data_IF_251081249273
#
_entry.id   IF_251081249273
#
_cell.length_a   1.000
_cell.length_b   1.000
_cell.length_c   1.000
_cell.angle_alpha   90.00
_cell.angle_beta   90.00
_cell.angle_gamma   90.00
#
_symmetry.space_group_name_H-M   'P 1'
#
loop_
_entity.id
_entity.type
_entity.pdbx_description
1 polymer ?
#
# COMPACT_ATOMS: atom_id res chain seq x y z
N UNK A 1 -9.54 17.50 -12.77
CA UNK A 1 -8.55 16.53 -12.75
C UNK A 1 -8.82 14.87 -13.93
N UNK A 2 -7.65 14.73 -14.75
CA UNK A 2 -7.86 13.80 -15.54
C UNK A 2 -7.98 12.41 -14.49
N UNK A 3 -8.92 11.20 -15.36
CA UNK A 3 -9.17 10.00 -14.83
C UNK A 3 -7.59 9.68 -14.52
N UNK A 4 -6.35 9.84 -15.12
CA UNK A 4 -5.56 9.47 -14.51
C UNK A 4 -4.66 10.27 -13.30
N UNK A 5 -5.01 11.25 -13.03
CA UNK A 5 -4.79 12.10 -11.59
C UNK A 5 -5.33 11.26 -10.80
N UNK A 6 -7.05 11.11 -10.84
CA UNK A 6 -7.98 10.82 -9.78
C UNK A 6 -7.35 9.15 -9.58
N UNK A 7 -6.97 8.22 -10.32
CA UNK A 7 -6.50 7.08 -10.43
C UNK A 7 -5.07 6.94 -9.14
N UNK A 8 -4.11 8.19 -9.78
CA UNK A 8 -3.26 8.82 -9.14
C UNK A 8 -3.32 8.55 -7.62
N UNK A 9 -4.66 9.48 -7.58
CA UNK A 9 -5.16 10.18 -6.11
C UNK A 9 -5.38 9.00 -4.98
N UNK A 10 -6.66 7.98 -5.48
CA UNK A 10 -7.14 6.66 -4.97
C UNK A 10 -6.17 6.03 -4.65
N UNK A 11 -4.76 5.63 -5.88
CA UNK A 11 -3.80 4.66 -5.39
C UNK A 11 -2.71 5.30 -4.22
N UNK A 12 -2.53 6.24 -4.34
CA UNK A 12 -1.74 7.31 -3.34
C UNK A 12 -2.34 6.96 -1.59
N UNK A 13 -3.98 7.21 -1.97
CA UNK A 13 -4.58 7.00 -0.79
C UNK A 13 -4.24 5.58 -0.34
N UNK A 14 -4.95 4.35 -1.07
CA UNK A 14 -4.73 3.26 -0.86
C UNK A 14 -3.07 2.85 -0.60
N UNK A 15 -1.92 3.85 -0.85
CA UNK A 15 -0.41 2.91 -0.05
C UNK A 15 -0.44 3.45 1.01
N UNK A 16 -1.04 4.55 1.56
CA UNK A 16 -1.26 5.27 2.75
C UNK A 16 -1.75 4.25 3.80
N UNK A 17 -2.94 3.84 3.70
CA UNK A 17 -3.54 2.99 3.98
C UNK A 17 -2.81 1.23 4.44
N UNK A 18 -2.00 1.16 3.19
CA UNK A 18 -1.05 -0.26 3.51
C UNK A 18 -0.49 -0.36 4.44
N UNK A 19 0.93 1.04 4.17
CA UNK A 19 1.75 1.14 4.87
C UNK A 19 1.48 1.20 6.43
N UNK A 20 0.00 2.14 6.73
CA UNK A 20 -0.34 2.07 8.17
C UNK A 20 -0.79 0.96 8.51
N UNK A 21 -1.25 0.12 7.76
CA UNK A 21 -2.10 -1.33 8.28
C UNK A 21 -0.44 -2.10 8.85
N UNK A 22 0.76 -1.93 7.91
CA UNK A 22 1.95 -2.63 8.06
C UNK A 22 2.58 -2.47 9.60
N UNK A 23 2.46 -1.03 9.47
CA UNK A 23 3.27 -0.09 10.80
C UNK A 23 2.16 -1.07 12.02
N UNK A 24 1.05 -0.64 11.87
CA UNK A 24 0.59 -1.29 12.89
C UNK A 24 0.70 -2.87 13.41
N UNK A 25 0.80 -3.89 12.31
CA UNK A 25 1.26 -5.22 12.88
C UNK A 25 2.70 -4.87 13.13
N UNK A 26 3.82 -4.27 12.49
CA UNK A 26 4.87 -4.40 13.05
C UNK A 26 5.42 -3.91 14.64
N UNK A 27 4.73 -3.00 14.38
CA UNK A 27 4.15 -1.91 16.22
C UNK A 27 4.16 -3.17 16.88
N UNK A 28 3.52 -4.34 16.96
CA UNK A 28 3.34 -5.11 18.05
C UNK A 28 3.83 -5.72 18.19
N UNK A 29 4.72 -5.71 19.57
CA UNK A 29 5.66 -6.56 20.06
C UNK A 29 5.41 -8.10 20.10
N UNK A 30 6.00 -8.73 19.09
CA UNK A 30 5.59 -10.60 19.54
C UNK A 30 6.47 -11.25 19.92
N UNK A 31 5.97 -11.94 20.58
CA UNK A 31 7.13 -12.84 21.51
C UNK A 31 8.10 -13.55 20.28
N UNK A 32 9.53 -13.96 20.90
CA UNK A 32 10.57 -14.46 19.96
C UNK A 32 10.06 -15.41 19.38
N UNK A 33 9.54 -15.88 18.45
CA UNK A 33 9.60 -17.44 17.56
C UNK A 33 8.11 -17.26 17.07
N UNK A 34 7.83 -15.83 16.95
CA UNK A 34 6.45 -15.81 15.93
C UNK A 34 6.59 -15.31 15.25
N UNK A 35 7.69 -14.32 14.59
CA UNK A 35 7.98 -13.76 13.82
C UNK A 35 7.26 -13.96 12.21
N UNK A 36 7.37 -15.13 12.00
CA UNK A 36 6.84 -15.34 10.93
C UNK A 36 5.28 -15.11 10.50
N UNK A 37 4.46 -15.38 11.83
CA UNK A 37 3.30 -15.06 11.66
C UNK A 37 2.96 -13.07 11.28
N UNK A 38 3.48 -12.62 11.89
CA UNK A 38 3.89 -11.18 11.17
C UNK A 38 3.96 -11.13 9.34
N UNK A 39 5.19 -11.78 9.31
CA UNK A 39 5.40 -12.13 7.73
C UNK A 39 3.91 -12.70 6.70
N UNK A 40 3.20 -13.29 7.90
CA UNK A 40 1.96 -13.70 6.79
C UNK A 40 0.85 -12.60 6.54
N UNK A 41 0.44 -11.91 7.30
CA UNK A 41 -0.19 -10.71 7.48
C UNK A 41 0.30 -9.47 6.90
N UNK A 42 1.55 -9.57 6.86
CA UNK A 42 2.59 -8.46 6.07
C UNK A 42 2.33 -8.57 4.22
N UNK A 43 2.08 -9.65 4.11
CA UNK A 43 2.16 -10.81 2.70
C UNK A 43 0.60 -10.69 2.34
N UNK A 44 -0.25 -10.70 3.32
CA UNK A 44 -1.51 -10.08 2.90
C UNK A 44 -2.16 -8.68 2.54
N UNK A 45 -1.31 -8.05 3.93
CA UNK A 45 -1.89 -6.45 2.96
C UNK A 45 -0.97 -5.81 2.18
N UNK A 46 0.13 -6.25 1.31
CA UNK A 46 0.99 -6.38 0.43
C UNK A 46 -0.32 -6.84 -1.15
N UNK A 47 -0.76 -8.21 -1.26
CA UNK A 47 -1.80 -8.77 -1.45
C UNK A 47 -2.55 -7.93 -2.02
N UNK A 48 -3.42 -7.61 -0.70
CA UNK A 48 -4.88 -6.32 -0.94
C UNK A 48 -4.55 -5.12 -1.70
N UNK A 49 -3.67 -4.79 -1.33
CA UNK A 49 -3.10 -3.57 -2.19
C UNK A 49 -2.80 -3.61 -3.58
N UNK A 50 -1.80 -4.72 -3.91
CA UNK A 50 -2.16 -4.96 -5.53
C UNK A 50 -3.51 -5.36 -6.25
N UNK A 51 -4.03 -6.08 -5.86
CA UNK A 51 -5.69 -6.29 -6.11
C UNK A 51 -6.30 -4.61 -6.11
N UNK A 52 -6.14 -3.69 -4.76
CA UNK A 52 -7.08 -2.30 -5.05
C UNK A 52 -6.20 -1.63 -6.26
N UNK A 53 -5.00 -1.92 -6.18
CA UNK A 53 -4.18 -1.50 -7.42
C UNK A 53 -5.28 -1.73 -8.95
N UNK A 54 -5.12 -2.88 -8.95
CA UNK A 54 -6.09 -3.45 -10.10
C UNK A 54 -7.10 -2.83 -10.55
N UNK A 55 -8.28 -3.14 -9.44
CA UNK A 55 -9.15 -2.26 -9.41
C UNK A 55 -9.20 -1.05 -9.85
N UNK A 56 -8.41 -0.50 -9.52
CA UNK A 56 -8.30 1.29 -9.84
C UNK A 56 -7.98 1.12 -11.28
N UNK A 57 -7.30 0.64 -11.65
CA UNK A 57 -6.94 0.93 -13.08
C UNK A 57 -8.04 0.11 -14.08
N UNK A 58 -8.79 -0.77 -13.27
CA UNK A 58 -9.49 -0.42 -14.40
C UNK A 58 -11.07 0.08 -14.34
N UNK A 59 -10.89 0.50 -13.31
CA UNK A 59 -12.09 1.76 -12.36
C UNK A 59 -11.99 3.02 -13.91
N UNK A 60 -10.72 3.15 -14.00
CA UNK A 60 -10.58 4.29 -14.59
C UNK A 60 -10.14 4.08 -16.28
N UNK A 61 -10.03 2.53 -16.79
CA UNK A 61 -9.30 2.21 -18.44
C UNK A 61 -7.72 2.63 -18.12
N UNK A 62 -7.24 2.50 -17.02
CA UNK A 62 -5.91 2.93 -17.77
C UNK A 62 -4.84 1.96 -17.51
N UNK A 63 -3.78 1.84 -18.37
CA UNK A 63 -2.83 1.13 -18.74
C UNK A 63 -2.10 0.73 -17.68
N UNK A 64 -1.76 1.87 -16.71
CA UNK A 64 -0.75 2.07 -15.67
C UNK A 64 -0.98 3.61 -15.41
N UNK A 65 -0.05 3.70 -13.34
CA UNK A 65 0.06 4.75 -12.91
C UNK A 65 1.58 5.28 -12.68
N UNK A 66 1.82 6.47 -12.95
CA UNK A 66 2.79 6.37 -12.46
C UNK A 66 2.98 6.97 -11.20
N UNK A 67 3.26 5.60 -10.82
CA UNK A 67 3.87 6.21 -8.95
C UNK A 67 4.95 5.92 -8.70
N UNK A 68 5.90 6.69 -8.55
CA UNK A 68 7.74 6.81 -8.37
C UNK A 68 7.98 6.75 -6.87
N UNK A 69 8.88 5.99 -6.92
CA UNK A 69 9.62 4.99 -5.66
C UNK A 69 9.91 6.07 -4.66
N UNK A 70 10.21 7.39 -4.99
CA UNK A 70 10.81 8.81 -4.80
C UNK A 70 9.14 9.16 -3.68
N UNK A 71 7.81 9.10 -4.33
CA UNK A 71 7.10 9.80 -3.71
C UNK A 71 6.54 8.32 -2.56
N UNK A 72 6.46 7.27 -2.80
CA UNK A 72 6.23 6.43 -2.09
C UNK A 72 7.35 6.65 -0.61
N UNK A 73 8.56 6.55 -0.73
CA UNK A 73 9.20 6.94 0.33
C UNK A 73 9.23 8.43 1.03
N UNK A 74 8.94 9.48 0.45
CA UNK A 74 7.93 10.52 1.16
C UNK A 74 6.69 10.29 1.87
N UNK A 75 5.82 9.34 1.32
CA UNK A 75 4.54 8.51 2.20
C UNK A 75 5.71 7.84 3.45
N UNK A 76 6.52 6.48 3.11
CA UNK A 76 6.72 6.00 4.21
C UNK A 76 7.73 6.44 5.24
N UNK A 77 8.68 7.45 4.74
CA UNK A 77 9.30 8.13 6.05
C UNK A 77 8.38 9.24 7.04
N UNK A 78 7.47 9.78 6.69
CA UNK A 78 5.86 10.10 6.87
C UNK A 78 5.67 9.00 8.29
N UNK A 79 5.12 7.88 7.90
CA UNK A 79 4.60 6.70 8.53
C UNK A 79 5.51 5.96 9.08
N UNK A 80 6.62 5.32 9.36
CA UNK A 80 7.65 4.74 9.57
C UNK A 80 8.38 5.61 10.65
#
# INVERSE_FOLDING_TARGET
MSDKEKAKQELVEAYIECCKKRKKIESVKVPKGLDGHNGVKLKQITLDFIEKGKEIMKKYQIDGIDFSREEMFKIEKNIF
#
